data_IF_154624826717
#
_entry.id   IF_154624826717
#
_cell.length_a   1.000
_cell.length_b   1.000
_cell.length_c   1.000
_cell.angle_alpha   90.00
_cell.angle_beta   90.00
_cell.angle_gamma   90.00
#
_symmetry.space_group_name_H-M   'P 1'
#
loop_
_entity.id
_entity.type
_entity.pdbx_description
1 polymer ?
#
# COMPACT_ATOMS: atom_id res chain seq x y z
N UNK A 1 -34.96 -13.86 -49.15
CA UNK A 1 -33.99 -12.06 -48.58
C UNK A 1 -34.18 -11.39 -47.59
N UNK A 2 -34.72 -12.33 -46.29
CA UNK A 2 -35.14 -11.70 -44.99
C UNK A 2 -34.34 -12.01 -43.75
N UNK A 3 -33.22 -12.18 -43.47
CA UNK A 3 -33.03 -12.54 -41.84
C UNK A 3 -31.11 -12.38 -41.94
N UNK A 4 -30.90 -11.62 -42.35
CA UNK A 4 -29.10 -10.89 -42.06
C UNK A 4 -29.50 -9.18 -41.89
N UNK A 5 -30.61 -8.14 -41.48
CA UNK A 5 -30.19 -7.22 -41.67
C UNK A 5 -30.62 -6.83 -39.72
N UNK A 6 -31.46 -7.99 -39.25
CA UNK A 6 -31.97 -7.69 -37.73
C UNK A 6 -30.74 -8.07 -36.98
N UNK A 7 -30.13 -9.11 -36.94
CA UNK A 7 -28.65 -9.51 -36.23
C UNK A 7 -28.08 -8.04 -35.81
N UNK A 8 -27.38 -7.52 -37.22
CA UNK A 8 -26.60 -6.60 -37.24
C UNK A 8 -26.77 -5.41 -36.42
N UNK A 9 -28.32 -4.87 -36.29
CA UNK A 9 -28.92 -3.55 -35.57
C UNK A 9 -28.57 -3.74 -33.89
N UNK A 10 -29.16 -5.34 -33.72
CA UNK A 10 -28.91 -5.57 -31.76
C UNK A 10 -27.70 -5.82 -31.62
N UNK A 11 -26.69 -6.27 -32.01
CA UNK A 11 -25.34 -6.42 -31.72
C UNK A 11 -24.94 -5.51 -31.82
N UNK A 12 -24.98 -4.41 -32.62
CA UNK A 12 -24.39 -2.98 -32.44
C UNK A 12 -24.78 -2.29 -31.05
N UNK A 13 -26.23 -1.67 -30.67
CA UNK A 13 -26.68 -1.31 -29.42
C UNK A 13 -26.35 -2.34 -28.52
N UNK A 14 -26.49 -3.77 -28.66
CA UNK A 14 -25.12 -4.37 -27.28
C UNK A 14 -23.98 -4.06 -27.17
N UNK A 15 -23.36 -3.78 -27.82
CA UNK A 15 -21.79 -3.31 -27.40
C UNK A 15 -21.52 -1.90 -27.53
N UNK A 16 -22.66 -0.79 -27.88
CA UNK A 16 -22.69 0.29 -27.54
C UNK A 16 -23.50 0.62 -25.99
N UNK A 17 -24.12 -0.47 -25.47
CA UNK A 17 -24.48 -0.21 -24.09
C UNK A 17 -23.14 -0.50 -23.31
N UNK A 18 -22.36 -1.50 -23.69
CA UNK A 18 -21.39 -2.50 -22.99
C UNK A 18 -20.28 -1.35 -22.46
N UNK A 19 -20.16 -0.93 -23.76
CA UNK A 19 -19.07 0.39 -23.34
C UNK A 19 -19.39 1.50 -22.85
N UNK A 20 -20.54 1.79 -23.11
CA UNK A 20 -20.82 2.91 -22.21
C UNK A 20 -20.88 2.58 -20.48
N UNK A 21 -21.29 1.24 -20.07
CA UNK A 21 -21.02 0.72 -18.53
C UNK A 21 -19.60 0.50 -18.64
N UNK A 22 -18.76 0.30 -19.59
CA UNK A 22 -17.60 0.35 -18.82
C UNK A 22 -16.91 1.37 -19.15
N UNK A 23 -17.16 2.65 -19.56
CA UNK A 23 -16.59 3.83 -19.09
C UNK A 23 -17.23 4.53 -18.03
N UNK A 24 -18.58 4.38 -17.90
CA UNK A 24 -19.23 4.56 -16.51
C UNK A 24 -18.44 3.78 -15.16
N UNK A 25 -17.98 2.64 -15.19
CA UNK A 25 -17.60 1.97 -14.61
C UNK A 25 -16.27 2.35 -13.86
N UNK A 26 -15.32 2.62 -15.30
CA UNK A 26 -13.83 2.98 -15.07
C UNK A 26 -13.92 4.70 -14.59
N UNK A 27 -15.23 5.59 -14.53
CA UNK A 27 -15.11 6.85 -14.27
C UNK A 27 -15.23 6.63 -12.85
N UNK A 28 -16.45 5.55 -12.25
CA UNK A 28 -16.76 5.59 -10.67
C UNK A 28 -15.00 4.65 -10.39
N UNK A 29 -14.48 4.13 -11.09
CA UNK A 29 -13.21 3.47 -10.06
C UNK A 29 -11.95 4.32 -10.20
N UNK A 30 -12.42 5.32 -11.08
CA UNK A 30 -10.83 6.45 -11.01
C UNK A 30 -11.43 7.33 -9.69
N UNK A 31 -12.65 7.80 -9.29
CA UNK A 31 -13.02 8.33 -8.30
C UNK A 31 -13.08 7.51 -7.08
N UNK A 32 -13.08 6.34 -7.32
CA UNK A 32 -12.41 5.85 -5.94
C UNK A 32 -11.70 5.13 -5.70
N UNK A 33 -10.53 5.34 -6.41
CA UNK A 33 -8.82 5.67 -6.17
C UNK A 33 -8.34 6.99 -6.17
N UNK A 34 -8.68 8.19 -6.07
CA UNK A 34 -8.46 9.37 -6.28
C UNK A 34 -8.75 9.82 -4.92
N UNK A 35 -10.26 9.41 -4.34
CA UNK A 35 -10.88 9.43 -3.16
C UNK A 35 -10.01 8.75 -1.92
N UNK A 36 -9.53 7.73 -2.30
CA UNK A 36 -8.90 6.68 -0.99
C UNK A 36 -7.37 6.95 -1.31
N UNK A 37 -6.71 7.75 -2.29
CA UNK A 37 -5.56 8.24 -2.03
C UNK A 37 -5.30 9.71 -1.04
N UNK A 38 -6.69 10.75 -1.27
CA UNK A 38 -6.53 11.54 0.07
C UNK A 38 -6.75 11.01 1.04
N UNK A 39 -7.66 10.19 0.89
CA UNK A 39 -8.04 9.77 2.45
C UNK A 39 -7.36 9.11 3.09
N UNK A 40 -5.94 8.54 2.56
CA UNK A 40 -4.72 7.46 2.79
C UNK A 40 -3.38 9.09 3.09
N UNK A 41 -3.93 10.12 2.52
CA UNK A 41 -2.48 11.40 2.43
C UNK A 41 -3.00 11.85 3.97
N UNK A 42 -3.86 12.45 4.28
CA UNK A 42 -4.67 12.75 5.50
C UNK A 42 -4.75 11.95 7.18
N UNK A 43 -4.47 10.52 6.88
CA UNK A 43 -4.16 9.95 7.66
C UNK A 43 -2.53 9.63 8.00
N UNK A 44 -1.89 9.79 6.74
CA UNK A 44 -0.45 9.98 7.37
C UNK A 44 0.11 11.55 7.76
N UNK A 45 -0.72 12.62 7.47
CA UNK A 45 -0.33 13.91 8.16
C UNK A 45 -1.00 13.83 9.67
N UNK A 46 -1.71 13.15 9.85
CA UNK A 46 -2.23 13.14 11.48
C UNK A 46 -1.02 12.34 11.77
N UNK A 47 -0.91 10.46 11.53
CA UNK A 47 0.34 10.22 12.25
C UNK A 47 1.52 10.95 12.48
N UNK A 48 1.87 11.25 11.24
CA UNK A 48 3.22 12.30 11.56
C UNK A 48 2.97 13.46 12.21
N UNK A 49 2.10 14.17 12.64
CA UNK A 49 1.64 15.00 13.88
C UNK A 49 1.56 14.47 15.59
N UNK A 50 0.93 13.30 15.07
CA UNK A 50 1.09 12.62 16.52
C UNK A 50 2.52 12.08 17.14
N UNK A 51 3.12 11.54 16.01
CA UNK A 51 4.86 11.07 16.14
C UNK A 51 5.61 12.09 16.36
N UNK A 52 5.61 13.36 15.87
CA UNK A 52 6.14 14.74 16.41
C UNK A 52 5.86 14.95 17.54
N UNK A 53 4.56 14.55 18.15
CA UNK A 53 4.38 15.14 19.38
C UNK A 53 4.77 14.56 20.66
N UNK A 54 4.81 12.78 20.50
CA UNK A 54 5.59 11.86 20.96
C UNK A 54 7.18 11.97 21.75
N UNK A 55 7.63 12.43 20.19
CA UNK A 55 8.84 12.66 19.86
C UNK A 55 9.43 13.93 20.82
N UNK A 56 8.88 14.87 20.59
CA UNK A 56 9.29 15.63 21.50
C UNK A 56 9.26 15.52 22.79
N UNK A 57 7.71 15.22 23.72
CA UNK A 57 7.29 14.60 24.83
C UNK A 57 8.88 13.87 25.55
N UNK A 58 9.53 12.46 24.88
CA UNK A 58 10.08 11.72 24.97
C UNK A 58 11.67 12.80 25.15
N UNK A 59 12.21 13.37 24.52
CA UNK A 59 13.59 14.03 23.79
C UNK A 59 13.36 15.64 24.87
N UNK A 60 12.25 16.03 25.29
CA UNK A 60 12.28 16.76 26.46
C UNK A 60 12.49 18.38 25.58
N UNK A 61 12.25 18.30 23.90
CA UNK A 61 12.15 19.27 23.55
C UNK A 61 10.86 20.32 23.43
N UNK A 62 11.57 21.75 22.91
CA UNK A 62 10.44 22.49 22.27
C UNK A 62 9.00 22.61 21.95
N UNK A 63 8.14 22.73 21.93
CA UNK A 63 6.85 22.86 20.82
C UNK A 63 7.26 23.60 19.48
N UNK A 64 8.25 24.82 19.59
CA UNK A 64 8.43 25.69 18.46
C UNK A 64 9.59 24.49 17.36
N UNK A 65 10.12 23.63 17.88
CA UNK A 65 11.61 23.44 17.09
C UNK A 65 10.74 22.47 15.93
N UNK A 66 11.47 22.84 14.96
CA UNK A 66 10.64 22.71 13.55
C UNK A 66 10.74 21.31 13.26
N UNK A 67 10.38 20.97 12.62
CA UNK A 67 9.85 19.28 12.39
C UNK A 67 10.49 18.42 11.89
N UNK A 68 11.71 19.20 11.04
CA UNK A 68 13.35 18.42 10.41
C UNK A 68 14.07 18.23 11.57
N UNK A 69 14.47 18.64 12.72
CA UNK A 69 15.14 19.01 13.79
C UNK A 69 14.27 17.69 14.54
N UNK A 70 13.38 17.95 14.82
CA UNK A 70 12.58 16.80 15.46
C UNK A 70 12.95 15.32 15.13
N UNK A 71 12.59 15.76 13.76
CA UNK A 71 13.38 13.99 13.10
C UNK A 71 14.92 13.53 13.09
N UNK A 72 15.89 15.08 12.85
CA UNK A 72 17.10 14.24 13.00
C UNK A 72 17.67 14.06 14.51
N UNK A 73 16.93 14.83 15.31
CA UNK A 73 17.35 15.06 16.90
C UNK A 73 16.89 13.29 17.38
N UNK A 74 15.62 13.31 17.04
CA UNK A 74 15.30 11.70 17.41
C UNK A 74 16.42 10.32 16.46
N UNK A 75 16.43 10.45 15.66
CA UNK A 75 17.47 9.51 14.75
C UNK A 75 18.63 9.45 15.03
N UNK A 76 18.63 10.73 15.69
CA UNK A 76 20.70 10.52 16.24
C UNK A 76 20.41 10.17 17.96
N UNK A 77 19.59 10.47 18.87
CA UNK A 77 19.22 10.67 20.20
C UNK A 77 19.36 9.05 20.29
N UNK A 78 17.88 8.61 19.88
CA UNK A 78 16.84 7.16 20.05
C UNK A 78 18.21 6.14 19.45
N UNK A 79 19.22 6.34 18.26
CA UNK A 79 20.00 5.70 17.66
C UNK A 79 19.21 4.24 16.98
N UNK A 80 17.67 5.21 16.07
CA UNK A 80 17.25 4.59 15.77
C UNK A 80 17.48 4.01 14.29
N UNK A 81 18.32 3.94 13.60
CA UNK A 81 18.93 3.39 12.60
C UNK A 81 19.99 1.78 13.43
N UNK A 82 20.43 2.44 14.37
CA UNK A 82 21.42 0.97 15.08
C UNK A 82 19.69 -0.14 15.43
N UNK A 83 18.83 0.49 16.19
CA UNK A 83 17.65 -0.62 16.70
C UNK A 83 17.72 -1.13 15.28
N UNK A 84 16.89 -0.62 14.23
CA UNK A 84 16.15 -1.03 13.21
C UNK A 84 17.10 -2.20 12.08
N UNK A 85 18.45 -1.58 12.39
CA UNK A 85 19.37 -2.69 12.06
C UNK A 85 19.39 -3.96 12.77
N UNK A 86 19.47 -4.15 14.11
CA UNK A 86 19.65 -5.06 14.69
C UNK A 86 18.37 -5.78 14.73
N UNK A 87 17.27 -4.63 14.93
CA UNK A 87 15.66 -5.75 14.33
C UNK A 87 16.00 -6.74 13.01
N UNK A 88 15.99 -5.88 12.03
CA UNK A 88 16.42 -6.40 10.59
C UNK A 88 17.17 -7.68 11.01
N UNK A 89 18.22 -7.86 11.31
CA UNK A 89 19.10 -8.99 11.38
C UNK A 89 18.36 -9.87 12.21
N UNK A 90 18.08 -9.67 13.21
CA UNK A 90 17.38 -10.45 14.30
C UNK A 90 16.26 -11.38 13.36
N UNK A 91 15.60 -10.54 12.72
CA UNK A 91 14.55 -11.05 11.55
C UNK A 91 14.86 -11.57 11.00
N UNK A 92 15.89 -11.50 9.87
CA UNK A 92 16.60 -12.43 9.37
C UNK A 92 17.04 -13.88 9.38
N UNK A 93 17.49 -14.10 11.21
CA UNK A 93 18.23 -15.01 11.81
C UNK A 93 17.12 -16.03 12.19
N UNK A 94 15.80 -15.07 13.06
CA UNK A 94 14.63 -15.62 13.36
C UNK A 94 13.95 -16.84 11.89
N UNK A 95 13.90 -16.21 11.07
CA UNK A 95 12.75 -16.35 9.65
C UNK A 95 13.70 -17.27 8.91
N UNK A 96 15.24 -17.49 9.22
CA UNK A 96 15.99 -18.14 8.16
C UNK A 96 16.30 -18.93 9.07
N UNK A 97 16.19 -18.89 10.38
CA UNK A 97 16.64 -20.40 11.27
C UNK A 97 15.18 -21.12 11.07
N UNK A 98 13.97 -20.73 11.28
CA UNK A 98 12.72 -21.38 11.48
C UNK A 98 12.13 -22.02 10.08
N UNK A 99 12.76 -21.39 8.97
CA UNK A 99 12.29 -22.32 7.50
C UNK A 99 13.63 -23.11 7.52
N UNK A 100 15.12 -23.16 7.90
CA UNK A 100 16.08 -24.08 8.48
C UNK A 100 15.20 -25.25 8.71
N UNK A 101 14.48 -25.39 9.75
CA UNK A 101 14.23 -26.68 10.91
C UNK A 101 12.85 -26.78 10.40
N UNK A 102 12.31 -25.97 9.49
CA UNK A 102 11.01 -26.52 9.24
C UNK A 102 9.97 -26.10 9.91
N UNK A 103 9.98 -24.81 10.42
CA UNK A 103 9.10 -24.51 11.72
C UNK A 103 7.72 -24.50 10.76
N UNK A 104 6.51 -25.34 11.23
CA UNK A 104 5.23 -25.10 10.37
C UNK A 104 4.81 -23.71 10.20
N UNK A 105 4.83 -22.97 11.24
CA UNK A 105 4.35 -21.95 11.59
C UNK A 105 4.80 -21.02 10.69
N UNK A 106 6.16 -20.71 10.38
CA UNK A 106 7.08 -19.91 10.03
C UNK A 106 6.69 -20.23 8.28
N UNK A 107 7.10 -21.17 8.38
CA UNK A 107 7.31 -21.80 6.81
C UNK A 107 5.47 -21.15 5.69
N UNK A 108 4.43 -21.53 7.24
CA UNK A 108 3.27 -21.23 6.53
C UNK A 108 3.08 -20.05 6.14
N UNK A 109 3.42 -18.97 7.10
CA UNK A 109 3.37 -17.44 6.82
C UNK A 109 4.49 -16.89 5.87
N UNK A 110 5.49 -17.82 5.19
CA UNK A 110 6.39 -17.19 4.66
C UNK A 110 5.68 -17.69 2.72
N UNK A 111 4.73 -18.67 3.25
CA UNK A 111 3.74 -19.19 1.82
C UNK A 111 2.53 -18.26 1.45
N UNK A 112 1.91 -17.67 3.03
CA UNK A 112 0.90 -17.22 2.96
C UNK A 112 1.66 -15.99 2.49
N UNK A 113 2.24 -14.91 2.51
CA UNK A 113 3.09 -14.12 1.94
C UNK A 113 3.60 -13.90 0.90
N UNK A 114 3.56 -14.95 -0.16
CA UNK A 114 4.12 -15.15 -1.01
C UNK A 114 3.21 -14.95 -2.13
N UNK A 115 2.10 -15.82 -1.65
CA UNK A 115 0.77 -16.04 -2.38
C UNK A 115 -0.11 -14.77 -2.57
N UNK A 116 -0.12 -14.04 -1.18
CA UNK A 116 -0.54 -12.74 -1.14
C UNK A 116 0.23 -11.67 -2.13
N UNK A 117 1.54 -11.69 -2.29
CA UNK A 117 2.58 -10.80 -2.91
C UNK A 117 1.66 -11.02 -4.29
N UNK A 118 1.92 -12.21 -4.97
CA UNK A 118 2.30 -12.93 -6.50
C UNK A 118 0.49 -12.45 -7.08
N UNK A 119 -0.53 -12.75 -5.82
CA UNK A 119 -1.78 -11.79 -6.51
C UNK A 119 -2.52 -10.62 -6.64
N UNK A 120 -1.31 -9.86 -6.00
CA UNK A 120 -1.15 -8.76 -6.55
C UNK A 120 -0.38 -7.85 -7.77
N UNK A 121 0.37 -8.22 -8.16
CA UNK A 121 0.36 -8.02 -10.05
C UNK A 121 -0.42 -7.71 -10.40
N UNK A 122 -1.11 -6.10 -10.06
CA UNK A 122 -1.66 -5.26 -10.94
C UNK A 122 -0.33 -4.78 -12.14
N UNK A 123 0.23 -5.28 -13.43
CA UNK A 123 0.70 -4.95 -14.17
C UNK A 123 0.55 -3.20 -14.65
N UNK A 124 1.18 -2.43 -13.92
CA UNK A 124 1.03 -1.04 -13.98
C UNK A 124 1.93 -0.72 -16.02
N UNK A 125 1.08 -0.60 -16.46
CA UNK A 125 1.45 0.13 -17.86
C UNK A 125 2.78 0.79 -17.75
N UNK A 126 3.58 0.77 -17.72
CA UNK A 126 4.93 1.70 -18.00
C UNK A 126 4.54 2.94 -19.22
N UNK A 127 4.92 4.18 -18.99
CA UNK A 127 4.90 5.73 -19.94
C UNK A 127 5.53 5.40 -21.31
#
# INVERSE_FOLDING_TARGET
MKISVEKSCSVLNFNILVDEIKERCNKRLNIIKILSNKKWENNIKKLHAIQNTAVRSILKLKYETPSNIVHHEAFNKLKLLTVSNRLFELSEIYVGTGLSHSIPLVVRLVEEYKEGFESNYIEYPTP
#
